data_IF_418300294769
#
_entry.id   IF_418300294769
#
_cell.length_a   1.000
_cell.length_b   1.000
_cell.length_c   1.000
_cell.angle_alpha   90.00
_cell.angle_beta   90.00
_cell.angle_gamma   90.00
#
_symmetry.space_group_name_H-M   'P 1'
#
loop_
_entity.id
_entity.type
_entity.pdbx_description
1 polymer ?
#
# COMPACT_ATOMS: atom_id res chain seq x y z
N UNK A 1 -0.82 -7.47 11.12
CA UNK A 1 -0.73 -8.66 10.36
C UNK A 1 0.57 -8.35 9.17
N UNK A 2 1.66 -8.68 9.44
CA UNK A 2 2.63 -8.58 8.23
C UNK A 2 2.50 -9.12 6.75
N UNK A 3 2.30 -8.10 6.28
CA UNK A 3 1.91 -8.73 4.88
C UNK A 3 2.70 -9.43 3.78
N UNK A 4 3.75 -9.52 4.20
CA UNK A 4 4.78 -10.31 3.41
C UNK A 4 6.60 -10.25 4.33
N UNK A 5 7.47 -11.12 4.26
CA UNK A 5 9.25 -11.09 4.62
C UNK A 5 9.55 -10.30 3.61
N UNK A 6 10.28 -9.55 4.68
CA UNK A 6 11.27 -8.36 3.66
C UNK A 6 12.75 -8.75 4.21
N UNK A 7 13.99 -8.22 2.78
CA UNK A 7 14.97 -8.92 3.09
C UNK A 7 15.73 -7.92 2.72
N UNK A 8 16.83 -7.29 3.31
CA UNK A 8 17.52 -6.15 3.47
C UNK A 8 18.20 -5.85 1.56
N UNK A 9 18.43 -4.89 1.16
CA UNK A 9 19.04 -4.45 0.21
C UNK A 9 18.41 -5.29 -1.30
N UNK A 10 17.19 -5.61 -1.22
CA UNK A 10 16.40 -6.01 -2.27
C UNK A 10 14.93 -5.24 -2.88
N UNK A 11 14.86 -4.91 -4.11
CA UNK A 11 13.96 -4.15 -4.47
C UNK A 11 12.84 -5.02 -4.51
N UNK A 12 11.59 -4.16 -4.63
CA UNK A 12 10.19 -5.02 -4.55
C UNK A 12 9.21 -3.86 -4.96
N UNK A 13 8.35 -4.60 -5.94
CA UNK A 13 7.29 -3.69 -6.47
C UNK A 13 6.21 -3.84 -6.28
N UNK A 14 5.89 -3.02 -5.38
CA UNK A 14 4.60 -2.78 -4.90
C UNK A 14 3.04 -2.05 -5.30
N UNK A 15 2.25 -2.90 -5.59
CA UNK A 15 1.06 -2.09 -6.21
C UNK A 15 -0.09 -2.53 -5.08
N UNK A 16 -0.64 -1.60 -4.59
CA UNK A 16 -2.13 -1.39 -3.50
C UNK A 16 -2.97 -0.75 -4.77
N UNK A 17 -4.52 -0.96 -4.64
CA UNK A 17 -5.66 -1.07 -5.28
C UNK A 17 -6.51 -0.87 -3.90
N UNK A 18 -7.27 0.43 -4.06
CA UNK A 18 -8.02 0.68 -2.66
C UNK A 18 -9.31 0.67 -3.57
N UNK A 19 -10.14 0.13 -3.18
CA UNK A 19 -11.96 -0.08 -2.96
C UNK A 19 -12.17 0.91 -2.30
N UNK A 20 -12.58 2.02 -2.08
CA UNK A 20 -13.37 3.07 -1.48
C UNK A 20 -14.34 3.10 -1.07
N UNK A 21 -15.19 2.16 -1.77
CA UNK A 21 -16.68 1.93 -1.38
C UNK A 21 -16.88 0.89 -0.49
N UNK A 22 -15.95 0.20 -0.13
CA UNK A 22 -15.52 -1.38 0.81
C UNK A 22 -14.68 -0.92 1.61
N UNK A 23 -14.01 0.11 1.70
CA UNK A 23 -13.01 0.25 2.58
C UNK A 23 -11.98 -0.77 2.80
N UNK A 24 -11.55 -1.04 1.65
CA UNK A 24 -11.08 -2.40 1.58
C UNK A 24 -9.45 -1.85 0.35
N UNK A 25 -8.45 -2.87 0.77
CA UNK A 25 -7.61 -2.89 -0.53
C UNK A 25 -7.00 -4.18 -0.62
N UNK A 26 -6.51 -3.88 -1.94
CA UNK A 26 -5.42 -5.07 -2.65
C UNK A 26 -4.09 -4.74 -2.67
N UNK A 27 -3.06 -6.01 -2.06
CA UNK A 27 -1.52 -5.52 -2.01
C UNK A 27 -1.13 -6.89 -2.95
N UNK A 28 -0.19 -6.32 -3.96
CA UNK A 28 0.36 -7.12 -4.86
C UNK A 28 1.82 -6.09 -4.51
N UNK A 29 2.82 -8.06 -4.36
CA UNK A 29 4.45 -7.74 -4.57
C UNK A 29 4.81 -8.64 -5.58
N UNK A 30 5.85 -8.05 -6.27
CA UNK A 30 6.47 -8.28 -7.40
C UNK A 30 5.43 -9.33 -8.68
N UNK A 31 4.29 -8.68 -8.71
CA UNK A 31 3.19 -8.68 -9.41
C UNK A 31 1.87 -10.14 -8.60
N UNK A 32 2.76 -10.78 -7.45
CA UNK A 32 1.80 -11.77 -7.14
C UNK A 32 1.03 -11.13 -5.98
N UNK A 33 -0.36 -11.37 -5.91
CA UNK A 33 -1.29 -11.04 -5.36
C UNK A 33 -1.15 -11.77 -3.64
N UNK A 34 -0.85 -11.30 -3.01
CA UNK A 34 -0.26 -11.09 -1.26
C UNK A 34 -1.64 -10.71 0.03
N UNK A 35 -2.18 -10.01 -0.71
CA UNK A 35 -3.62 -9.52 0.31
C UNK A 35 -4.60 -9.41 -0.85
N UNK A 36 -5.95 -9.62 -0.31
CA UNK A 36 -7.41 -8.83 -0.79
C UNK A 36 -8.23 -8.92 0.49
N UNK A 37 -8.54 -7.91 0.26
CA UNK A 37 -9.74 -6.73 0.85
C UNK A 37 -9.67 -7.00 2.23
N UNK A 38 -8.04 -6.51 1.96
CA UNK A 38 -7.92 -6.16 3.49
C UNK A 38 -8.40 -4.67 3.87
N UNK A 39 -8.94 -4.67 5.53
CA UNK A 39 -9.63 -3.73 5.66
C UNK A 39 -9.05 -2.60 5.98
N UNK A 40 -9.22 -1.34 5.69
CA UNK A 40 -8.40 -0.05 5.47
C UNK A 40 -8.91 0.40 7.62
N UNK A 41 -9.86 -0.32 8.31
CA UNK A 41 -10.39 -0.29 10.02
C UNK A 41 -9.31 0.77 10.96
N UNK A 42 -9.78 1.85 11.13
CA UNK A 42 -10.53 1.52 12.92
C UNK A 42 -11.13 2.68 13.15
N UNK A 43 -10.90 3.89 12.71
CA UNK A 43 -11.71 5.20 13.36
C UNK A 43 -12.53 5.84 13.20
N UNK A 44 -13.42 5.14 12.58
CA UNK A 44 -14.91 5.52 12.46
C UNK A 44 -15.17 6.75 11.72
N UNK A 45 -14.21 7.36 11.01
CA UNK A 45 -14.48 8.59 9.99
C UNK A 45 -14.73 8.14 8.65
N UNK A 46 -15.89 8.83 8.44
CA UNK A 46 -16.31 8.81 6.82
C UNK A 46 -15.95 8.68 6.31
N UNK A 47 -15.04 9.57 5.75
CA UNK A 47 -14.03 10.40 4.54
C UNK A 47 -12.90 11.08 4.94
N UNK A 48 -11.62 9.90 4.43
CA UNK A 48 -10.48 10.25 4.38
C UNK A 48 -10.47 10.01 2.59
N UNK A 49 -9.56 11.74 2.05
CA UNK A 49 -8.90 11.29 1.00
C UNK A 49 -7.17 10.92 1.39
N UNK A 50 -7.06 9.65 1.15
CA UNK A 50 -5.48 9.99 1.67
C UNK A 50 -4.44 10.06 0.61
N UNK A 51 -4.13 11.14 0.79
CA UNK A 51 -3.30 11.83 -0.22
C UNK A 51 -1.94 11.38 0.31
N UNK A 52 -1.35 10.67 0.52
CA UNK A 52 0.20 10.53 0.83
C UNK A 52 0.56 8.68 1.10
N UNK A 53 1.61 9.03 0.11
CA UNK A 53 2.17 7.31 0.38
C UNK A 53 3.82 7.73 1.24
N UNK A 54 3.89 7.16 2.78
CA UNK A 54 5.17 7.49 3.42
C UNK A 54 6.02 6.50 3.24
N UNK A 55 7.68 6.69 2.93
CA UNK A 55 8.21 5.27 2.98
C UNK A 55 9.64 6.15 3.70
N UNK A 56 9.54 5.32 5.10
CA UNK A 56 10.75 5.52 5.98
C UNK A 56 10.85 4.64 6.79
N UNK A 57 11.74 4.96 7.53
CA UNK A 57 12.74 4.11 8.53
C UNK A 57 12.68 4.91 10.04
N UNK A 58 11.58 4.47 11.24
CA UNK A 58 11.90 4.56 12.39
C UNK A 58 13.11 4.72 13.00
N UNK A 59 14.14 3.89 12.56
CA UNK A 59 15.75 3.62 12.36
C UNK A 59 16.42 4.66 12.52
N UNK A 60 16.87 5.44 13.10
CA UNK A 60 18.31 6.43 12.74
C UNK A 60 19.40 5.38 11.78
N UNK A 61 19.99 4.62 11.66
CA UNK A 61 20.44 3.91 10.41
C UNK A 61 19.91 2.98 9.42
N UNK A 62 19.10 2.95 9.43
CA UNK A 62 18.35 2.26 8.48
C UNK A 62 17.89 3.22 7.14
N UNK A 63 18.48 3.13 6.05
CA UNK A 63 17.94 3.53 4.53
C UNK A 63 16.58 3.07 4.25
N UNK A 64 15.66 3.87 3.92
CA UNK A 64 14.13 2.95 2.86
C UNK A 64 14.68 3.55 1.64
N UNK A 65 14.54 3.49 0.49
CA UNK A 65 14.82 3.54 -0.57
C UNK A 65 13.15 3.28 -1.64
N UNK A 66 12.75 4.69 -2.19
CA UNK A 66 11.65 4.47 -2.66
C UNK A 66 11.89 4.72 -4.64
N UNK A 67 11.14 3.95 -5.17
CA UNK A 67 11.81 4.52 -6.99
C UNK A 67 10.87 4.21 -7.84
N UNK A 68 10.28 4.34 -8.94
CA UNK A 68 9.32 4.16 -9.67
C UNK A 68 7.82 3.91 -9.24
N UNK A 69 7.33 5.41 -8.73
CA UNK A 69 6.64 5.85 -8.03
C UNK A 69 5.24 6.65 -9.02
N UNK A 70 3.94 5.34 -8.66
CA UNK A 70 3.06 5.80 -9.72
C UNK A 70 1.39 6.14 -8.79
N UNK A 71 1.09 7.24 -9.23
CA UNK A 71 -0.01 7.20 -8.49
C UNK A 71 -1.36 7.73 -9.43
N UNK A 72 -2.72 6.68 -9.51
CA UNK A 72 -3.61 7.21 -10.19
C UNK A 72 -4.70 6.61 -9.63
N UNK A 73 -6.52 7.37 -10.32
CA UNK A 73 -7.09 6.62 -10.23
C UNK A 73 -7.49 5.77 -11.25
N UNK A 74 -8.39 4.74 -10.74
CA UNK A 74 -8.50 3.53 -11.70
C UNK A 74 -10.51 3.96 -11.71
N UNK A 75 -10.70 3.96 -13.28
CA UNK A 75 -12.43 4.39 -13.13
C UNK A 75 -12.80 2.85 -12.99
N UNK A 76 -13.89 2.81 -11.76
CA UNK A 76 -14.90 1.41 -12.14
C UNK A 76 -15.43 1.50 -13.11
N UNK A 77 -16.19 1.08 -14.43
CA UNK A 77 -16.71 0.96 -15.25
C UNK A 77 -18.41 1.06 -14.51
N UNK A 78 -18.85 1.88 -15.05
CA UNK A 78 -20.68 1.94 -14.68
C UNK A 78 -21.35 0.97 -15.73
#
# INVERSE_FOLDING_TARGET
MLISKWEPRKWYHVRIIMNWQKGVFDVYINGEKVGTDIPINKFGARYYTYDGIIAGSGHASVRVFLDDFEIFLIPTKH
#
